data_IF_407377787746
#
_entry.id   IF_407377787746
#
_cell.length_a   1.000
_cell.length_b   1.000
_cell.length_c   1.000
_cell.angle_alpha   90.00
_cell.angle_beta   90.00
_cell.angle_gamma   90.00
#
_symmetry.space_group_name_H-M   'P 1'
#
loop_
_entity.id
_entity.type
_entity.pdbx_description
1 polymer ?
#
# COMPACT_ATOMS: atom_id res chain seq x y z
N UNK A 1 17.80 16.42 -10.19
CA UNK A 1 16.18 15.47 -10.16
C UNK A 1 15.67 15.71 -9.24
N UNK A 2 15.75 15.60 -7.75
CA UNK A 2 15.20 15.41 -6.36
C UNK A 2 15.76 16.82 -5.71
N UNK A 3 16.64 17.85 -6.37
CA UNK A 3 17.05 19.00 -5.96
C UNK A 3 16.27 20.08 -6.60
N UNK A 4 16.02 20.21 -7.96
CA UNK A 4 15.06 20.56 -9.12
C UNK A 4 13.40 20.32 -8.46
N UNK A 5 13.29 19.11 -7.63
CA UNK A 5 11.45 18.81 -7.80
C UNK A 5 10.99 18.22 -6.28
N UNK A 6 11.52 18.68 -5.42
CA UNK A 6 11.37 18.32 -3.89
C UNK A 6 9.92 17.51 -4.17
N UNK A 7 9.55 18.05 -4.60
CA UNK A 7 7.52 17.41 -4.38
C UNK A 7 7.84 15.82 -4.75
N UNK A 8 8.81 15.37 -5.68
CA UNK A 8 9.17 14.26 -6.16
C UNK A 8 9.10 13.32 -4.48
N UNK A 9 9.59 13.35 -3.71
CA UNK A 9 9.64 12.83 -2.45
C UNK A 9 8.69 12.63 -1.60
N UNK A 10 7.35 13.31 -1.86
CA UNK A 10 5.91 12.73 -1.23
C UNK A 10 5.30 12.42 -2.34
N UNK A 11 5.87 12.01 -4.12
CA UNK A 11 4.90 11.17 -4.83
C UNK A 11 5.01 9.92 -4.33
N UNK A 12 3.68 9.23 -4.74
CA UNK A 12 3.46 8.01 -4.32
C UNK A 12 3.80 6.94 -5.45
N UNK A 13 4.00 6.08 -4.60
CA UNK A 13 5.36 5.30 -5.53
C UNK A 13 4.12 3.81 -6.06
N UNK A 14 3.76 3.43 -6.33
CA UNK A 14 3.08 2.31 -7.24
C UNK A 14 3.89 1.20 -7.59
N UNK A 15 3.75 -0.30 -7.58
CA UNK A 15 4.58 -0.72 -8.17
C UNK A 15 3.55 -2.29 -8.49
N UNK A 16 3.77 -2.54 -10.01
CA UNK A 16 2.90 -3.75 -10.28
C UNK A 16 3.95 -5.29 -10.38
N UNK A 17 3.20 -5.96 -9.78
CA UNK A 17 4.21 -7.31 -10.07
C UNK A 17 3.23 -7.96 -10.86
N UNK A 18 4.51 -8.83 -11.96
CA UNK A 18 4.01 -9.13 -13.21
C UNK A 18 4.39 -10.83 -12.97
N UNK A 19 3.60 -11.68 -13.02
CA UNK A 19 3.56 -13.26 -13.57
C UNK A 19 2.87 -13.89 -14.67
N UNK A 20 3.99 -14.85 -15.24
CA UNK A 20 2.85 -15.23 -16.18
C UNK A 20 1.59 -16.25 -15.85
N UNK A 21 1.39 -16.32 -14.25
CA UNK A 21 0.33 -16.99 -13.56
C UNK A 21 -0.46 -16.17 -13.35
N UNK A 22 -1.76 -15.31 -13.18
CA UNK A 22 -2.79 -13.89 -13.33
C UNK A 22 -2.58 -14.05 -11.59
N UNK A 23 -2.94 -14.96 -11.09
CA UNK A 23 -2.98 -15.29 -9.79
C UNK A 23 -1.93 -14.37 -9.21
N UNK A 24 -1.14 -14.38 -9.32
CA UNK A 24 0.36 -13.42 -8.70
C UNK A 24 0.23 -12.66 -9.12
N UNK A 25 -0.60 -11.69 -10.53
CA UNK A 25 -0.30 -10.43 -10.36
C UNK A 25 -1.17 -9.16 -9.68
N UNK A 26 -0.11 -8.58 -9.10
CA UNK A 26 -0.94 -7.52 -7.90
C UNK A 26 0.03 -6.34 -8.42
N UNK A 27 -0.87 -4.88 -7.84
CA UNK A 27 -0.49 -3.88 -7.61
C UNK A 27 -0.38 -3.63 -5.87
N UNK A 28 0.36 -3.07 -5.61
CA UNK A 28 1.22 -2.38 -4.26
C UNK A 28 1.28 -0.98 -4.56
N UNK A 29 0.90 -0.56 -3.30
CA UNK A 29 1.15 0.73 -2.65
C UNK A 29 2.77 0.98 -1.47
N UNK A 30 3.48 1.36 -1.83
CA UNK A 30 4.86 1.17 -1.18
C UNK A 30 4.39 2.83 -0.73
N UNK A 31 3.58 3.52 -0.59
CA UNK A 31 3.92 4.90 0.02
C UNK A 31 4.59 6.04 -0.66
N UNK A 32 4.68 7.47 -0.55
CA UNK A 32 5.73 8.12 -1.01
C UNK A 32 7.23 7.37 -0.91
N UNK A 33 7.67 8.64 -2.08
CA UNK A 33 9.05 7.52 -2.34
C UNK A 33 10.09 8.08 -1.11
N UNK A 34 10.32 8.89 -0.37
CA UNK A 34 10.81 9.21 0.64
C UNK A 34 10.75 8.08 1.48
N UNK A 35 9.83 7.25 1.53
CA UNK A 35 10.14 5.99 2.26
C UNK A 35 9.86 4.58 1.92
N UNK A 36 9.28 5.16 0.85
CA UNK A 36 9.42 3.41 0.07
C UNK A 36 11.18 3.05 -0.51
N UNK A 37 12.08 4.04 -0.53
CA UNK A 37 13.40 3.86 -0.66
C UNK A 37 14.23 3.59 0.54
N UNK A 38 13.42 3.78 1.78
CA UNK A 38 14.53 3.55 2.61
C UNK A 38 14.36 1.91 3.22
N UNK A 39 13.69 1.28 2.55
CA UNK A 39 13.61 0.01 2.61
C UNK A 39 12.96 -0.64 3.80
N UNK A 40 12.29 -1.81 4.52
CA UNK A 40 11.48 -1.89 5.22
C UNK A 40 12.73 -2.54 6.48
N UNK A 41 13.21 -1.73 7.04
CA UNK A 41 13.77 -1.86 8.01
C UNK A 41 12.98 -2.89 9.23
N UNK A 42 12.87 -3.92 9.15
CA UNK A 42 12.18 -4.60 10.32
C UNK A 42 11.57 -4.11 11.46
N UNK A 43 10.32 -4.09 11.96
CA UNK A 43 9.63 -3.76 12.94
C UNK A 43 8.26 -3.62 13.27
N UNK A 44 7.54 -3.43 11.95
CA UNK A 44 6.59 -2.86 11.76
C UNK A 44 5.58 -3.42 10.87
N UNK A 45 4.36 -4.06 11.15
CA UNK A 45 3.31 -3.96 9.97
C UNK A 45 2.70 -3.30 10.26
N UNK A 46 2.68 -2.37 10.08
CA UNK A 46 1.29 -1.34 9.30
C UNK A 46 0.67 -1.27 8.39
N UNK A 47 -0.03 -2.34 8.49
CA UNK A 47 -0.90 -2.82 7.04
C UNK A 47 -1.96 -2.06 6.42
N UNK A 48 -1.40 -1.44 5.38
CA UNK A 48 -2.17 -0.84 4.39
C UNK A 48 -2.64 -2.56 3.47
N UNK A 49 -3.76 -2.76 4.06
CA UNK A 49 -4.67 -3.32 3.55
C UNK A 49 -4.35 -3.68 2.05
N UNK A 50 -4.41 -5.08 2.01
CA UNK A 50 -4.06 -6.28 1.07
C UNK A 50 -5.46 -6.52 0.68
N UNK A 51 -6.66 -5.62 -0.21
CA UNK A 51 -8.00 -5.99 -0.29
C UNK A 51 -7.99 -7.17 -1.09
N UNK A 52 -8.19 -8.12 -0.68
CA UNK A 52 -9.84 -9.09 -1.20
C UNK A 52 -9.66 -10.49 -0.16
N UNK A 53 -10.60 -10.21 0.82
CA UNK A 53 -11.31 -11.24 1.29
C UNK A 53 -12.58 -10.99 2.48
N UNK A 54 -13.31 -10.77 1.97
CA UNK A 54 -15.10 -11.21 2.68
C UNK A 54 -15.69 -9.88 3.85
N UNK A 55 -16.53 -9.18 3.51
CA UNK A 55 -17.94 -9.07 4.67
C UNK A 55 -17.89 -7.95 5.42
N UNK A 56 -18.56 -6.75 4.47
CA UNK A 56 -19.40 -5.91 5.69
C UNK A 56 -19.87 -6.49 6.75
N UNK A 57 -19.48 -6.33 7.99
CA UNK A 57 -20.19 -6.84 9.37
C UNK A 57 -20.38 -5.02 9.53
N UNK A 58 -21.89 -4.38 9.17
CA UNK A 58 -22.31 -3.27 9.78
C UNK A 58 -22.73 -3.77 10.99
N UNK A 59 -22.15 -3.39 11.50
CA UNK A 59 -23.00 -3.59 13.14
C UNK A 59 -24.05 -2.39 13.87
N UNK A 60 -24.75 -3.29 13.59
CA UNK A 60 -26.43 -2.58 13.91
C UNK A 60 -26.38 -2.45 15.64
N UNK A 61 -26.16 -1.01 16.25
CA UNK A 61 -26.39 -0.88 17.34
C UNK A 61 -27.89 -1.27 17.55
N UNK A 62 -28.15 -1.86 19.04
CA UNK A 62 -29.24 -2.45 19.28
C UNK A 62 -30.26 -0.83 20.46
N UNK A 63 -31.20 -0.89 19.49
CA UNK A 63 -31.93 0.47 20.38
C UNK A 63 -32.72 -0.68 21.95
N UNK A 64 -32.05 0.43 22.74
CA UNK A 64 -32.76 -0.15 24.60
C UNK A 64 -33.05 1.26 24.86
#
# INVERSE_FOLDING_TARGET
MFRENPELMDAYVWVYFHSSTPKYNRIECWGPLKYAAKGKHKGNHQGFLSSNSSRRKLIHPKSI
#
